data_IF_328435009287
#
_entry.id   IF_328435009287
#
_cell.length_a   1.000
_cell.length_b   1.000
_cell.length_c   1.000
_cell.angle_alpha   90.00
_cell.angle_beta   90.00
_cell.angle_gamma   90.00
#
_symmetry.space_group_name_H-M   'P 1'
#
loop_
_entity.id
_entity.type
_entity.pdbx_description
1 polymer ?
#
# COMPACT_ATOMS: atom_id res chain seq x y z
N UNK A 1 -74.06 -34.07 14.91
CA UNK A 1 -72.64 -33.60 14.99
C UNK A 1 -71.64 -34.43 13.62
N UNK A 2 -71.57 -33.50 12.66
CA UNK A 2 -70.80 -33.76 11.71
C UNK A 2 -69.18 -33.66 12.28
N UNK A 3 -67.91 -34.80 11.21
CA UNK A 3 -66.86 -34.75 11.75
C UNK A 3 -65.75 -33.58 10.77
N UNK A 4 -64.77 -33.64 11.41
CA UNK A 4 -64.03 -32.37 11.33
C UNK A 4 -63.62 -32.82 9.90
N UNK A 5 -63.55 -31.81 8.71
CA UNK A 5 -62.96 -31.86 7.43
C UNK A 5 -61.67 -31.84 7.24
N UNK A 6 -60.69 -32.83 6.86
CA UNK A 6 -59.31 -32.70 6.35
C UNK A 6 -58.61 -31.21 6.05
N UNK A 7 -57.49 -31.08 6.94
CA UNK A 7 -56.92 -29.91 6.15
C UNK A 7 -56.03 -30.13 5.46
N UNK A 8 -56.28 -29.19 3.90
CA UNK A 8 -54.90 -28.90 3.26
C UNK A 8 -53.66 -28.84 3.45
N UNK A 9 -52.41 -29.48 3.29
CA UNK A 9 -51.21 -29.41 3.31
C UNK A 9 -51.18 -28.11 2.21
N UNK A 10 -50.63 -27.37 2.54
CA UNK A 10 -50.06 -26.45 1.84
C UNK A 10 -48.48 -26.92 1.18
N UNK A 11 -48.33 -26.64 -0.11
CA UNK A 11 -47.37 -27.39 -1.00
C UNK A 11 -45.86 -26.16 -0.95
N UNK A 12 -45.11 -26.84 -0.64
CA UNK A 12 -44.08 -25.54 -0.28
C UNK A 12 -43.73 -24.92 -1.20
N UNK A 13 -43.14 -23.39 -1.36
CA UNK A 13 -43.30 -22.87 -2.52
C UNK A 13 -41.38 -22.65 -2.68
N UNK A 14 -41.70 -22.77 -4.30
CA UNK A 14 -40.19 -23.14 -4.72
C UNK A 14 -39.69 -22.11 -4.62
N UNK A 15 -38.16 -21.49 -4.37
CA UNK A 15 -37.98 -19.98 -4.44
C UNK A 15 -37.67 -19.59 -6.11
N UNK A 16 -38.13 -18.46 -6.34
CA UNK A 16 -37.95 -18.05 -7.47
C UNK A 16 -37.12 -17.69 -7.95
N UNK A 17 -36.02 -18.23 -8.95
CA UNK A 17 -34.95 -17.81 -9.34
C UNK A 17 -34.79 -16.75 -9.56
N UNK A 18 -33.91 -15.43 -8.75
CA UNK A 18 -33.62 -14.32 -8.98
C UNK A 18 -33.38 -14.51 -11.20
N UNK A 19 -33.88 -13.95 -11.87
CA UNK A 19 -33.36 -13.79 -12.91
C UNK A 19 -32.06 -13.04 -13.20
N UNK A 20 -31.00 -13.98 -13.25
CA UNK A 20 -29.99 -13.44 -13.62
C UNK A 20 -30.22 -12.30 -14.99
N UNK A 21 -29.93 -10.82 -14.42
CA UNK A 21 -30.14 -10.12 -15.88
C UNK A 21 -28.94 -10.41 -16.92
N UNK A 22 -29.37 -11.01 -17.65
CA UNK A 22 -28.22 -11.62 -19.13
C UNK A 22 -27.75 -9.95 -19.16
N UNK A 23 -25.69 -10.12 -19.34
CA UNK A 23 -24.95 -8.84 -19.01
C UNK A 23 -25.37 -8.77 -21.46
N UNK A 24 -26.27 -7.68 -21.84
CA UNK A 24 -26.91 -8.38 -22.96
C UNK A 24 -25.40 -7.77 -23.74
N UNK A 25 -24.77 -8.78 -24.25
CA UNK A 25 -23.57 -8.90 -25.42
C UNK A 25 -23.91 -8.36 -26.40
N UNK A 26 -24.85 -7.06 -26.96
CA UNK A 26 -24.92 -6.34 -27.98
C UNK A 26 -23.89 -6.07 -28.34
N UNK A 27 -23.36 -6.36 -29.62
CA UNK A 27 -22.37 -5.97 -30.87
C UNK A 27 -21.35 -4.78 -30.42
N UNK A 28 -20.03 -5.72 -31.33
CA UNK A 28 -18.69 -4.96 -31.58
C UNK A 28 -18.39 -3.13 -30.91
N UNK A 29 -18.16 -3.06 -30.15
CA UNK A 29 -17.71 -1.83 -29.18
C UNK A 29 -17.61 -2.05 -27.48
N UNK A 30 -17.71 -2.96 -27.26
CA UNK A 30 -17.76 -2.06 -25.59
C UNK A 30 -16.85 -2.59 -25.08
N UNK A 31 -15.87 -1.41 -24.85
CA UNK A 31 -14.37 -1.69 -24.06
C UNK A 31 -15.03 -1.38 -22.52
N UNK A 32 -14.00 -2.17 -21.94
CA UNK A 32 -14.20 -1.58 -19.83
C UNK A 32 -12.92 -1.49 -19.83
N UNK A 33 -12.97 -0.18 -19.20
CA UNK A 33 -11.93 0.35 -18.51
C UNK A 33 -11.71 0.49 -17.27
N UNK A 34 -10.87 -0.39 -16.44
CA UNK A 34 -10.57 -0.05 -14.93
C UNK A 34 -9.47 0.33 -14.40
N UNK A 35 -9.79 1.39 -13.77
CA UNK A 35 -8.75 2.14 -12.76
C UNK A 35 -8.84 2.17 -11.57
N UNK A 36 -7.42 1.78 -11.20
CA UNK A 36 -6.89 1.28 -10.33
C UNK A 36 -6.25 2.30 -9.41
N UNK A 37 -6.80 3.05 -7.88
CA UNK A 37 -6.02 3.76 -7.03
C UNK A 37 -4.65 3.38 -6.40
N UNK A 38 -4.29 2.51 -6.64
CA UNK A 38 -2.76 1.69 -6.13
C UNK A 38 -2.68 0.49 -6.34
N UNK A 39 -1.33 0.10 -5.87
CA UNK A 39 -1.20 -1.73 -6.22
C UNK A 39 -1.49 -2.51 -5.02
N UNK A 40 -2.00 -2.67 -3.92
CA UNK A 40 -2.79 -2.94 -2.85
C UNK A 40 -4.01 -3.24 -3.61
N UNK A 41 -4.65 -5.17 -3.10
CA UNK A 41 -5.70 -5.34 -3.88
C UNK A 41 -6.74 -4.88 -3.00
N UNK A 42 -6.68 -4.00 -1.80
CA UNK A 42 -7.75 -3.04 -1.17
C UNK A 42 -8.13 -1.68 -1.45
N UNK A 43 -6.76 -1.41 -2.50
CA UNK A 43 -6.98 0.25 -3.18
C UNK A 43 -8.36 0.47 -4.41
N UNK A 44 -9.18 1.13 -3.70
CA UNK A 44 -10.53 1.57 -4.85
C UNK A 44 -10.17 1.18 -6.39
N UNK A 45 -10.95 0.89 -6.78
CA UNK A 45 -11.44 0.69 -8.24
C UNK A 45 -12.54 1.49 -8.98
N UNK A 46 -12.31 1.85 -9.93
CA UNK A 46 -13.82 2.64 -10.92
C UNK A 46 -14.18 1.87 -12.21
N UNK A 47 -15.01 1.34 -12.76
CA UNK A 47 -15.24 0.51 -13.63
C UNK A 47 -15.70 1.35 -14.88
N UNK A 48 -15.26 1.49 -15.90
CA UNK A 48 -16.22 1.95 -16.82
C UNK A 48 -16.36 1.73 -17.89
N UNK A 49 -17.92 1.62 -18.67
CA UNK A 49 -18.12 0.58 -19.76
C UNK A 49 -18.57 1.54 -20.81
N UNK A 50 -18.17 1.80 -22.33
CA UNK A 50 -18.09 2.24 -23.05
C UNK A 50 -18.23 1.80 -24.13
N UNK A 51 -18.98 2.52 -25.10
CA UNK A 51 -18.97 1.49 -26.39
C UNK A 51 -17.77 1.62 -27.10
N UNK A 52 -16.87 2.13 -27.05
CA UNK A 52 -15.99 2.35 -27.92
C UNK A 52 -14.65 3.19 -27.25
N UNK A 53 -13.46 3.09 -27.74
CA UNK A 53 -12.59 3.38 -26.91
C UNK A 53 -12.44 5.36 -26.89
N UNK A 54 -13.37 5.98 -28.10
CA UNK A 54 -13.51 7.26 -28.32
C UNK A 54 -14.81 7.72 -27.28
N UNK A 55 -15.40 6.95 -26.71
CA UNK A 55 -16.32 7.01 -25.69
C UNK A 55 -15.75 6.54 -24.88
N UNK A 56 -15.07 6.23 -24.31
CA UNK A 56 -14.00 5.59 -22.88
C UNK A 56 -13.37 6.96 -22.77
N UNK A 57 -12.61 7.60 -23.98
CA UNK A 57 -11.74 8.61 -23.57
C UNK A 57 -12.72 10.18 -23.47
N UNK A 58 -13.62 9.82 -24.11
CA UNK A 58 -14.76 11.01 -23.96
C UNK A 58 -15.28 11.35 -22.20
N UNK A 59 -15.22 10.32 -21.42
CA UNK A 59 -15.72 9.72 -19.94
C UNK A 59 -14.62 10.31 -19.35
N UNK A 60 -13.19 10.17 -19.63
CA UNK A 60 -12.10 10.46 -18.94
C UNK A 60 -11.81 11.87 -18.86
N UNK A 61 -12.90 12.79 -18.24
CA UNK A 61 -12.83 14.11 -17.80
C UNK A 61 -13.11 14.61 -16.87
N UNK A 62 -12.68 16.05 -16.26
CA UNK A 62 -12.80 16.83 -14.82
C UNK A 62 -13.99 15.72 -13.87
N UNK A 63 -15.45 15.12 -14.29
CA UNK A 63 -15.94 14.24 -13.60
C UNK A 63 -15.19 13.01 -13.25
N UNK A 64 -14.77 12.67 -13.94
CA UNK A 64 -14.15 11.43 -13.34
C UNK A 64 -13.10 11.39 -12.34
N UNK A 65 -12.04 12.87 -12.60
CA UNK A 65 -11.26 12.89 -11.20
C UNK A 65 -11.83 13.50 -10.18
N UNK A 66 -13.25 14.09 -10.28
CA UNK A 66 -13.95 13.97 -8.98
C UNK A 66 -14.89 13.20 -8.75
N UNK A 67 -14.93 12.18 -8.97
CA UNK A 67 -15.35 10.73 -8.81
C UNK A 67 -14.19 9.75 -8.76
N UNK A 68 -13.10 9.78 -8.64
CA UNK A 68 -11.91 9.50 -8.17
C UNK A 68 -11.35 10.06 -6.53
N UNK A 69 -11.58 11.10 -6.78
CA UNK A 69 -11.26 11.74 -5.55
C UNK A 69 -12.57 11.09 -4.27
N UNK A 70 -13.84 11.24 -4.70
CA UNK A 70 -14.92 11.21 -4.09
C UNK A 70 -14.84 9.19 -3.61
N UNK A 71 -14.63 8.43 -4.48
CA UNK A 71 -14.53 6.79 -4.30
C UNK A 71 -13.30 6.78 -3.61
N UNK A 72 -11.67 7.44 -3.40
CA UNK A 72 -10.60 7.28 -2.55
C UNK A 72 -11.21 7.81 -1.31
N UNK A 73 -12.32 8.58 -1.05
CA UNK A 73 -12.06 9.16 0.51
C UNK A 73 -13.58 8.64 1.19
N UNK A 74 -14.17 7.71 0.06
CA UNK A 74 -15.61 6.34 0.67
C UNK A 74 -14.93 5.21 0.96
N UNK A 75 -13.82 5.29 0.29
CA UNK A 75 -12.89 3.72 0.49
C UNK A 75 -11.71 3.65 1.71
N UNK A 76 -11.15 4.90 1.94
CA UNK A 76 -10.75 4.99 3.12
C UNK A 76 -11.90 5.20 4.62
N UNK A 77 -12.92 5.09 4.30
CA UNK A 77 -14.05 4.66 5.34
C UNK A 77 -14.28 3.42 5.11
N UNK A 78 -14.06 2.86 4.35
CA UNK A 78 -14.40 0.85 4.19
C UNK A 78 -13.23 0.77 5.52
N UNK A 79 -11.68 0.99 5.42
CA UNK A 79 -10.95 0.46 6.20
C UNK A 79 -10.78 1.06 7.23
N UNK A 80 -11.58 2.32 7.69
CA UNK A 80 -11.38 2.82 9.32
C UNK A 80 -12.72 1.72 9.47
N UNK A 81 -14.02 1.08 9.58
CA UNK A 81 -14.88 0.27 9.82
C UNK A 81 -14.74 -1.22 9.46
N UNK A 82 -13.09 -1.12 9.27
CA UNK A 82 -12.90 -3.36 8.90
C UNK A 82 -12.46 -3.46 10.42
N UNK A 83 -13.01 -4.38 10.84
CA UNK A 83 -12.83 -4.84 12.23
C UNK A 83 -11.94 -5.62 12.49
N UNK A 84 -11.16 -5.93 11.72
CA UNK A 84 -9.42 -5.76 11.77
C UNK A 84 -8.53 -5.09 10.90
N UNK A 85 -8.89 -4.07 10.96
CA UNK A 85 -7.49 -2.81 10.35
C UNK A 85 -6.42 -3.69 10.64
N UNK A 86 -5.82 -4.50 9.56
CA UNK A 86 -4.05 -4.69 9.80
C UNK A 86 -3.65 -3.21 9.81
N UNK A 87 -2.85 -2.99 11.23
CA UNK A 87 -2.05 -1.41 10.79
C UNK A 87 -1.60 -1.02 9.27
N UNK A 88 -2.83 -0.33 8.88
CA UNK A 88 -2.30 0.47 7.20
C UNK A 88 -0.97 0.86 7.23
N UNK A 89 0.02 0.69 7.19
CA UNK A 89 1.65 1.27 6.93
C UNK A 89 1.27 2.59 6.01
N UNK A 90 0.67 3.46 6.90
CA UNK A 90 0.77 4.71 6.44
C UNK A 90 1.90 5.11 5.99
N UNK A 91 2.40 6.15 4.95
CA UNK A 91 3.24 6.69 4.57
C UNK A 91 3.40 7.80 5.52
N UNK A 92 3.89 7.84 7.13
CA UNK A 92 4.60 8.03 8.34
C UNK A 92 6.07 7.74 7.19
N UNK A 93 6.67 8.72 7.48
CA UNK A 93 8.10 9.25 7.23
C UNK A 93 8.73 7.70 7.92
N UNK A 94 9.16 7.15 7.11
CA UNK A 94 9.81 5.79 7.79
C UNK A 94 10.51 6.33 9.10
N UNK A 95 10.54 5.38 9.99
CA UNK A 95 11.28 6.10 11.12
C UNK A 95 12.70 5.86 11.03
N UNK A 96 13.47 7.38 10.76
CA UNK A 96 14.52 7.29 9.99
C UNK A 96 15.13 6.73 10.59
N UNK A 97 15.85 5.20 9.93
CA UNK A 97 16.33 4.25 10.14
C UNK A 97 17.55 4.81 10.89
N UNK A 98 17.56 4.29 11.95
CA UNK A 98 18.83 4.85 13.33
C UNK A 98 20.00 4.52 12.39
N UNK A 99 20.96 5.00 12.24
CA UNK A 99 21.67 4.72 11.41
C UNK A 99 22.36 3.32 11.73
N UNK A 100 22.75 2.32 11.29
CA UNK A 100 23.02 0.93 11.66
C UNK A 100 24.36 1.20 12.90
N UNK A 101 24.25 0.62 13.80
CA UNK A 101 25.51 0.49 14.59
C UNK A 101 26.60 0.46 14.53
N UNK A 102 27.37 1.18 14.62
CA UNK A 102 28.66 1.88 14.16
C UNK A 102 29.42 0.56 14.63
N UNK A 103 30.47 0.39 13.32
CA UNK A 103 31.22 -0.98 13.59
C UNK A 103 32.70 -0.54 14.38
N UNK A 104 32.39 -1.74 15.61
CA UNK A 104 33.41 -1.52 16.63
C UNK A 104 34.86 -2.25 16.07
N UNK A 105 34.88 -2.71 15.16
CA UNK A 105 35.51 -3.19 14.63
C UNK A 105 36.34 -3.00 13.03
N UNK A 106 37.89 -2.52 12.65
CA UNK A 106 38.48 -1.97 11.77
C UNK A 106 37.93 -3.15 10.38
N UNK A 107 37.65 -2.91 9.38
CA UNK A 107 37.27 -3.96 8.23
C UNK A 107 38.56 -4.47 7.81
N UNK A 108 38.45 -5.82 7.12
CA UNK A 108 40.19 -5.90 6.23
C UNK A 108 40.56 -5.74 5.44
N UNK A 109 42.29 -5.17 5.84
CA UNK A 109 42.85 -3.98 5.11
C UNK A 109 42.84 -2.33 5.36
N UNK A 110 42.07 -2.23 6.13
CA UNK A 110 42.81 -1.48 7.43
C UNK A 110 44.09 -1.19 7.72
N UNK A 111 44.42 0.28 8.11
CA UNK A 111 45.54 0.20 8.26
C UNK A 111 45.69 0.32 10.15
N UNK A 112 46.65 -0.20 10.48
CA UNK A 112 46.74 -0.57 12.04
C UNK A 112 46.35 -0.04 12.73
N UNK A 113 45.95 0.14 13.73
CA UNK A 113 45.11 0.99 14.88
C UNK A 113 46.52 1.28 15.93
N UNK A 114 46.44 2.44 15.58
CA UNK A 114 47.32 3.38 17.10
C UNK A 114 47.06 2.87 18.50
N UNK A 115 48.07 2.77 19.35
CA UNK A 115 47.34 2.05 20.44
C UNK A 115 46.99 2.85 21.18
N UNK A 116 45.75 3.14 21.96
CA UNK A 116 44.94 3.76 23.13
C UNK A 116 43.54 4.72 21.71
N UNK A 117 43.63 4.70 20.29
CA UNK A 117 42.77 4.95 19.72
C UNK A 117 41.62 3.75 19.41
N UNK A 118 40.27 4.54 19.23
CA UNK A 118 39.34 3.74 19.41
C UNK A 118 38.74 4.23 17.44
N UNK A 119 38.72 2.70 17.05
CA UNK A 119 37.75 2.87 15.72
C UNK A 119 36.29 3.12 15.77
N UNK A 120 35.82 4.62 14.88
CA UNK A 120 34.51 4.77 14.55
C UNK A 120 33.79 4.67 13.07
N UNK A 121 33.21 4.64 12.91
CA UNK A 121 31.99 4.77 11.63
C UNK A 121 30.75 5.54 11.84
N UNK A 122 30.66 6.26 10.86
CA UNK A 122 29.73 6.93 10.53
C UNK A 122 28.86 7.78 9.47
N UNK A 123 28.12 8.71 9.22
CA UNK A 123 27.26 9.43 8.14
C UNK A 123 27.57 10.76 8.03
N UNK A 124 28.21 11.10 7.11
CA UNK A 124 28.70 12.74 7.24
C UNK A 124 27.47 13.59 6.69
N UNK A 125 26.96 14.49 7.33
CA UNK A 125 25.59 14.78 7.22
C UNK A 125 25.89 16.46 6.01
N UNK A 126 27.34 16.19 5.85
CA UNK A 126 27.31 17.23 5.16
C UNK A 126 27.89 16.84 3.39
N UNK A 127 28.84 15.66 3.34
CA UNK A 127 28.98 14.79 2.42
C UNK A 127 27.95 13.85 1.71
N UNK A 128 27.01 13.57 2.15
CA UNK A 128 26.24 12.16 2.60
C UNK A 128 26.62 11.38 2.39
N UNK A 129 27.80 10.60 2.86
CA UNK A 129 28.85 9.34 2.72
C UNK A 129 29.31 8.86 3.90
N UNK A 130 29.22 7.66 3.83
CA UNK A 130 29.72 6.93 5.18
C UNK A 130 31.30 7.02 5.22
N UNK A 131 31.85 7.38 6.33
CA UNK A 131 32.50 7.24 6.85
C UNK A 131 33.59 6.50 7.98
N UNK A 132 34.79 6.22 8.11
CA UNK A 132 35.09 5.45 8.62
C UNK A 132 37.00 6.19 9.22
N UNK A 133 37.09 5.76 10.60
CA UNK A 133 38.35 6.61 10.95
C UNK A 133 39.00 6.21 12.15
N UNK A 134 40.19 6.35 13.24
CA UNK A 134 40.74 6.45 14.45
C UNK A 134 40.89 6.96 15.11
N UNK A 135 40.01 7.38 15.91
CA UNK A 135 39.87 8.61 16.86
C UNK A 135 40.69 8.59 17.90
N UNK A 136 41.56 9.47 18.35
CA UNK A 136 42.74 9.58 19.34
C UNK A 136 41.55 9.14 20.78
N UNK A 137 42.01 9.28 22.15
CA UNK A 137 41.39 9.04 23.13
C UNK A 137 40.94 10.88 23.44
N UNK A 138 40.37 10.54 24.07
CA UNK A 138 39.38 11.84 24.86
C UNK A 138 41.06 12.86 25.57
N UNK A 139 41.37 13.79 25.23
CA UNK A 139 42.31 15.06 25.50
C UNK A 139 43.91 15.04 25.08
N UNK A 140 43.52 14.26 23.64
CA UNK A 140 44.50 14.61 22.74
C UNK A 140 44.59 15.48 22.09
N UNK A 141 45.58 16.54 21.68
CA UNK A 141 45.74 17.08 20.16
C UNK A 141 45.68 16.49 18.59
N UNK A 142 46.10 15.13 18.86
CA UNK A 142 46.39 14.35 17.79
C UNK A 142 44.60 14.51 16.86
N UNK A 143 45.24 14.64 15.27
CA UNK A 143 43.97 14.17 14.35
C UNK A 143 43.22 13.05 14.38
N UNK A 144 42.13 12.81 14.12
CA UNK A 144 41.90 11.44 13.56
C UNK A 144 41.95 11.14 12.38
N UNK A 145 42.05 9.70 12.29
CA UNK A 145 42.69 9.31 11.00
C UNK A 145 41.59 9.03 10.27
N UNK A 146 41.09 9.27 9.30
CA UNK A 146 39.61 8.76 7.91
C UNK A 146 40.55 7.95 7.08
N UNK A 147 39.67 7.08 6.68
CA UNK A 147 40.03 5.84 5.32
C UNK A 147 38.51 5.59 5.15
#
# INVERSE_FOLDING_TARGET
MPAPEPAKKTAPRKPAAKAATPVTTDGEGKVVVTLKGGTGFDAPWIVIHADSPADAAAQIGQDLLDLMDKTHRAAAKFVELAPNKPAQGGNQPAPRQAAPAGATQAPPGSPECPPGWEFKTGFSQKTQKPWKGYFPPRGSTDKPIFF
#
